data_IF_412207616970
#
_entry.id   IF_412207616970
#
_cell.length_a   1.000
_cell.length_b   1.000
_cell.length_c   1.000
_cell.angle_alpha   90.00
_cell.angle_beta   90.00
_cell.angle_gamma   90.00
#
_symmetry.space_group_name_H-M   'P 1'
#
loop_
_entity.id
_entity.type
_entity.pdbx_description
1 polymer ?
2 polymer ?
3 non-polymer ?
4 non-polymer ?
5 non-polymer ?
6 non-polymer ?
7 non-polymer ?
8 water ?
#
loop_
_entity_poly.entity_id
_entity_poly.type
_entity_poly.pdbx_seq_one_letter_code
_entity_poly.pdbx_strand_id
2 'polyribonucleotide' 'GAACCUCCGCCCAUUGCACUCCGGGCGGUGAAGGAGAGGCGCAAGGUUAACCGCCUCAGGUUCC' ?
#
# COMPACT_ATOMS: atom_id res chain seq x y z
N UNK A 2 -12.10 2.68 18.75
CA UNK A 2 -10.83 2.53 19.46
C UNK A 2 -9.72 3.24 18.69
N UNK A 3 -9.54 2.82 17.43
CA UNK A 3 -8.63 3.52 16.53
C UNK A 3 -9.43 3.96 15.31
N UNK A 4 -9.97 5.18 15.36
CA UNK A 4 -10.88 5.63 14.32
C UNK A 4 -10.20 5.91 13.01
N UNK A 5 -8.87 6.13 13.02
CA UNK A 5 -8.17 6.42 11.79
C UNK A 5 -8.12 5.24 10.85
N UNK A 6 -8.47 4.04 11.32
CA UNK A 6 -8.53 2.88 10.46
C UNK A 6 -9.95 2.53 10.04
N UNK A 7 -10.98 3.24 10.61
CA UNK A 7 -12.37 2.95 10.24
C UNK A 7 -12.75 3.82 9.05
N UNK A 8 -13.30 3.23 7.99
CA UNK A 8 -13.56 3.98 6.76
C UNK A 8 -14.36 5.24 7.00
N UNK A 9 -14.06 6.27 6.21
CA UNK A 9 -14.61 7.59 6.41
C UNK A 9 -14.71 8.27 5.06
N UNK A 10 -15.61 9.23 4.95
CA UNK A 10 -15.68 9.98 3.70
C UNK A 10 -14.36 10.66 3.37
N UNK A 11 -13.58 11.01 4.39
CA UNK A 11 -12.40 11.83 4.22
C UNK A 11 -11.16 10.98 4.48
N UNK A 12 -10.18 11.08 3.59
CA UNK A 12 -8.87 10.50 3.83
C UNK A 12 -7.93 11.61 4.29
N UNK A 13 -7.05 11.27 5.22
CA UNK A 13 -6.02 12.16 5.74
C UNK A 13 -4.69 11.68 5.17
N UNK A 14 -4.02 12.56 4.42
CA UNK A 14 -2.71 12.24 3.87
C UNK A 14 -1.68 13.10 4.61
N UNK A 15 -0.60 12.49 5.07
CA UNK A 15 0.55 13.30 5.47
C UNK A 15 1.79 12.73 4.84
N UNK A 16 2.91 13.28 5.26
CA UNK A 16 4.18 13.05 4.62
C UNK A 16 4.22 13.65 3.22
N UNK A 17 3.45 14.70 2.99
CA UNK A 17 3.55 15.43 1.74
C UNK A 17 4.74 16.38 1.75
N UNK A 18 5.26 16.64 0.56
CA UNK A 18 6.31 17.62 0.36
C UNK A 18 5.84 19.00 0.78
N UNK A 19 6.41 19.60 1.81
CA UNK A 19 5.90 20.91 2.32
C UNK A 19 6.33 22.06 1.42
N UNK A 20 7.26 21.84 0.52
CA UNK A 20 7.77 22.86 -0.43
C UNK A 20 6.68 23.33 -1.40
N UNK A 21 5.81 22.43 -1.84
CA UNK A 21 4.76 22.76 -2.85
C UNK A 21 3.77 23.77 -2.30
N UNK A 22 3.32 24.67 -3.17
CA UNK A 22 2.40 25.76 -2.75
C UNK A 22 0.99 25.24 -2.51
N UNK A 23 0.21 25.94 -1.70
CA UNK A 23 -1.09 25.45 -1.27
C UNK A 23 -1.99 25.11 -2.46
N UNK A 24 -2.12 26.02 -3.40
CA UNK A 24 -3.05 25.77 -4.52
C UNK A 24 -2.52 24.68 -5.43
N UNK A 25 -1.22 24.69 -5.74
CA UNK A 25 -0.68 23.63 -6.57
C UNK A 25 -0.87 22.28 -5.91
N UNK A 26 -0.64 22.21 -4.59
CA UNK A 26 -0.82 20.96 -3.89
C UNK A 26 -2.26 20.49 -3.99
N UNK A 27 -3.21 21.41 -3.73
CA UNK A 27 -4.63 21.08 -3.84
C UNK A 27 -4.99 20.56 -5.22
N UNK A 28 -4.53 21.25 -6.27
CA UNK A 28 -4.93 20.84 -7.61
C UNK A 28 -4.23 19.56 -8.04
N UNK A 29 -2.98 19.34 -7.65
CA UNK A 29 -2.35 18.06 -7.98
C UNK A 29 -2.99 16.89 -7.22
N UNK A 30 -3.33 17.10 -5.95
CA UNK A 30 -4.08 16.08 -5.23
C UNK A 30 -5.38 15.76 -5.95
N UNK A 31 -6.14 16.80 -6.34
CA UNK A 31 -7.36 16.53 -7.08
C UNK A 31 -7.06 15.75 -8.34
N UNK A 32 -6.02 16.11 -9.06
CA UNK A 32 -5.73 15.39 -10.30
C UNK A 32 -5.51 13.92 -10.03
N UNK A 33 -4.79 13.58 -8.98
CA UNK A 33 -4.46 12.17 -8.79
C UNK A 33 -5.59 11.40 -8.10
N UNK A 34 -6.46 12.08 -7.37
CA UNK A 34 -7.49 11.40 -6.61
C UNK A 34 -8.88 11.42 -7.23
N UNK A 35 -9.13 12.26 -8.21
CA UNK A 35 -10.52 12.37 -8.66
C UNK A 35 -11.04 11.14 -9.38
N UNK A 36 -10.19 10.30 -9.98
CA UNK A 36 -10.72 9.14 -10.68
C UNK A 36 -11.38 8.15 -9.74
N UNK A 37 -11.22 8.29 -8.44
CA UNK A 37 -11.79 7.30 -7.55
C UNK A 37 -13.19 7.67 -7.13
N UNK A 38 -13.67 8.83 -7.51
CA UNK A 38 -14.99 9.25 -7.11
C UNK A 38 -15.10 10.75 -7.06
N UNK A 39 -16.31 11.22 -6.78
CA UNK A 39 -16.51 12.65 -6.75
C UNK A 39 -15.88 13.19 -5.49
N UNK A 40 -15.30 14.38 -5.59
CA UNK A 40 -14.57 14.99 -4.49
C UNK A 40 -15.34 16.20 -4.01
N UNK A 41 -15.86 16.14 -2.78
CA UNK A 41 -16.50 17.32 -2.20
C UNK A 41 -15.47 18.43 -1.98
N UNK A 42 -14.33 18.11 -1.41
CA UNK A 42 -13.37 19.20 -1.23
C UNK A 42 -12.02 18.65 -0.80
N UNK A 43 -11.00 19.47 -0.92
CA UNK A 43 -9.65 19.10 -0.50
C UNK A 43 -9.07 20.26 0.29
N UNK A 44 -8.74 20.01 1.56
CA UNK A 44 -8.34 21.02 2.52
C UNK A 44 -6.85 20.88 2.80
N UNK A 45 -6.08 21.91 2.45
CA UNK A 45 -4.65 21.98 2.78
C UNK A 45 -4.36 23.30 3.47
N UNK A 46 -3.51 23.25 4.49
CA UNK A 46 -3.03 24.43 5.18
C UNK A 46 -1.52 24.36 5.21
N UNK A 47 -0.87 25.52 5.12
CA UNK A 47 0.56 25.59 5.25
C UNK A 47 0.99 26.04 6.64
N UNK A 48 0.07 26.07 7.58
CA UNK A 48 0.36 26.37 8.97
C UNK A 48 1.52 25.50 9.46
N UNK A 49 2.20 25.94 10.54
CA UNK A 49 3.20 25.10 11.17
C UNK A 49 2.60 23.76 11.56
N UNK A 50 1.38 23.80 12.09
CA UNK A 50 0.73 22.62 12.62
C UNK A 50 0.18 21.73 11.52
N UNK A 51 -0.15 22.30 10.36
CA UNK A 51 -0.85 21.56 9.31
C UNK A 51 -0.02 21.30 8.06
N UNK A 52 1.19 21.83 7.94
CA UNK A 52 1.92 21.58 6.72
C UNK A 52 2.20 20.09 6.54
N UNK A 53 2.47 19.70 5.29
CA UNK A 53 2.72 18.32 4.96
C UNK A 53 1.50 17.42 4.98
N UNK A 54 0.30 17.97 5.25
CA UNK A 54 -0.92 17.20 5.42
C UNK A 54 -2.04 17.76 4.54
N UNK A 55 -2.96 16.88 4.17
CA UNK A 55 -4.12 17.24 3.37
C UNK A 55 -5.31 16.36 3.75
N UNK A 56 -6.50 16.93 3.72
CA UNK A 56 -7.70 16.12 3.88
C UNK A 56 -8.42 16.12 2.55
N UNK A 57 -8.64 14.94 1.99
CA UNK A 57 -9.38 14.80 0.73
C UNK A 57 -10.75 14.23 1.06
N UNK A 58 -11.82 14.94 0.69
CA UNK A 58 -13.19 14.62 1.09
C UNK A 58 -13.98 14.15 -0.12
N UNK A 59 -14.35 12.86 -0.09
CA UNK A 59 -15.09 12.16 -1.12
C UNK A 59 -16.57 12.14 -0.77
N UNK A 60 -17.40 12.14 -1.82
CA UNK A 60 -18.85 12.03 -1.65
C UNK A 60 -19.24 10.66 -1.13
N UNK A 61 -18.49 9.63 -1.49
CA UNK A 61 -18.81 8.25 -1.20
C UNK A 61 -17.68 7.60 -0.42
N UNK A 62 -18.02 6.95 0.70
CA UNK A 62 -16.98 6.30 1.49
C UNK A 62 -16.26 5.24 0.66
N UNK A 63 -16.99 4.51 -0.17
CA UNK A 63 -16.30 3.51 -0.99
C UNK A 63 -15.19 4.17 -1.83
N UNK A 64 -15.40 5.41 -2.26
CA UNK A 64 -14.36 6.11 -3.01
C UNK A 64 -13.13 6.35 -2.15
N UNK A 65 -13.33 6.82 -0.92
CA UNK A 65 -12.20 6.99 -0.02
C UNK A 65 -11.43 5.69 0.13
N UNK A 66 -12.16 4.58 0.31
CA UNK A 66 -11.48 3.30 0.54
C UNK A 66 -10.65 2.90 -0.67
N UNK A 67 -11.19 3.07 -1.89
CA UNK A 67 -10.37 2.75 -3.06
C UNK A 67 -9.19 3.70 -3.22
N UNK A 68 -9.38 4.97 -2.93
CA UNK A 68 -8.27 5.88 -3.10
C UNK A 68 -7.14 5.49 -2.15
N UNK A 69 -7.47 5.30 -0.88
CA UNK A 69 -6.44 4.92 0.12
C UNK A 69 -5.69 3.67 -0.33
N UNK A 70 -6.39 2.60 -0.66
CA UNK A 70 -5.71 1.33 -0.96
C UNK A 70 -4.83 1.50 -2.18
N UNK A 71 -5.32 2.24 -3.15
CA UNK A 71 -4.59 2.35 -4.41
C UNK A 71 -3.43 3.35 -4.32
N UNK A 72 -3.51 4.31 -3.44
CA UNK A 72 -2.49 5.35 -3.42
C UNK A 72 -1.62 5.29 -2.16
N UNK A 73 -1.87 4.33 -1.27
CA UNK A 73 -0.99 4.15 -0.13
C UNK A 73 0.43 4.03 -0.63
N UNK A 74 1.32 4.81 -0.03
CA UNK A 74 2.74 4.79 -0.35
C UNK A 74 3.14 5.34 -1.71
N UNK A 75 2.21 5.84 -2.49
CA UNK A 75 2.53 6.24 -3.85
C UNK A 75 3.48 7.43 -3.87
N UNK A 76 4.49 7.42 -4.75
CA UNK A 76 5.42 8.55 -4.82
C UNK A 76 4.73 9.78 -5.39
N UNK A 77 4.87 10.90 -4.68
CA UNK A 77 4.16 12.13 -4.99
C UNK A 77 5.04 13.28 -4.56
N UNK A 78 5.49 14.09 -5.50
CA UNK A 78 6.43 15.17 -5.20
C UNK A 78 7.62 14.65 -4.40
N UNK A 79 8.06 13.44 -4.73
CA UNK A 79 9.26 12.77 -4.21
C UNK A 79 9.11 12.20 -2.82
N UNK A 80 7.91 12.09 -2.28
CA UNK A 80 7.73 11.49 -0.99
C UNK A 80 6.56 10.50 -1.06
N UNK A 81 6.69 9.35 -0.38
CA UNK A 81 5.60 8.38 -0.40
C UNK A 81 4.43 8.88 0.41
N UNK A 82 3.27 8.95 -0.22
CA UNK A 82 2.08 9.40 0.48
C UNK A 82 1.74 8.46 1.62
N UNK A 83 1.39 9.01 2.77
CA UNK A 83 0.93 8.20 3.88
C UNK A 83 -0.53 8.52 4.09
N UNK A 84 -1.40 7.51 3.95
CA UNK A 84 -2.85 7.74 3.89
C UNK A 84 -3.54 7.02 5.04
N UNK A 85 -4.41 7.74 5.74
CA UNK A 85 -5.32 7.16 6.72
C UNK A 85 -6.74 7.62 6.42
N UNK A 86 -7.71 7.10 7.15
CA UNK A 86 -9.00 7.75 7.18
C UNK A 86 -8.96 8.83 8.26
N UNK A 87 -9.64 9.95 8.00
CA UNK A 87 -9.75 11.01 8.99
C UNK A 87 -10.35 10.48 10.28
N UNK A 88 -9.91 11.03 11.40
CA UNK A 88 -10.40 10.55 12.70
C UNK A 88 -11.83 11.00 12.99
N UNK A 89 -12.34 11.98 12.27
CA UNK A 89 -13.69 12.46 12.51
C UNK A 89 -14.22 12.97 11.19
N UNK A 90 -15.54 13.01 11.05
CA UNK A 90 -16.10 13.48 9.81
C UNK A 90 -15.68 14.93 9.60
N UNK A 91 -15.36 15.27 8.35
CA UNK A 91 -15.23 16.67 7.97
C UNK A 91 -16.56 17.38 8.15
N UNK A 92 -16.49 18.69 8.40
CA UNK A 92 -17.69 19.45 8.71
C UNK A 92 -18.72 19.31 7.60
N UNK A 93 -18.31 19.45 6.35
CA UNK A 93 -19.28 19.37 5.25
C UNK A 93 -20.04 18.05 5.31
N UNK A 94 -19.38 16.97 5.71
CA UNK A 94 -20.04 15.68 5.84
C UNK A 94 -20.94 15.67 7.07
N UNK A 95 -20.45 16.20 8.20
CA UNK A 95 -21.29 16.22 9.38
C UNK A 95 -22.60 16.95 9.10
N UNK A 96 -22.52 18.01 8.31
CA UNK A 96 -23.72 18.74 7.94
C UNK A 96 -24.66 17.85 7.13
N UNK A 97 -24.15 17.06 6.20
CA UNK A 97 -25.02 16.17 5.44
C UNK A 97 -25.75 15.19 6.35
N UNK A 98 -25.02 14.56 7.26
CA UNK A 98 -25.59 13.54 8.13
C UNK A 98 -26.50 14.11 9.21
N UNK A 99 -26.60 15.43 9.34
CA UNK A 99 -27.37 16.01 10.42
C UNK A 99 -26.70 16.02 11.78
N UNK A 100 -25.39 15.75 11.86
CA UNK A 100 -24.67 15.62 13.12
C UNK A 100 -23.82 16.83 13.49
N UNK A 101 -23.86 17.91 12.71
CA UNK A 101 -22.94 19.02 12.90
C UNK A 101 -23.16 19.70 14.25
N UNK A 102 -22.03 19.99 14.92
CA UNK A 102 -21.95 20.64 16.24
C UNK A 102 -22.90 20.01 17.26
N UNK C 1 16.71 -14.14 -0.32
CA UNK C 1 16.40 -12.81 0.21
C UNK C 1 14.89 -12.60 0.52
N UNK C 2 14.57 -11.44 1.12
CA UNK C 2 13.21 -11.01 1.39
C UNK C 2 12.32 -11.15 0.15
N UNK C 3 11.48 -12.20 0.11
CA UNK C 3 10.52 -12.41 -0.94
C UNK C 3 9.11 -12.47 -0.30
N UNK C 4 8.16 -11.66 -0.75
CA UNK C 4 6.84 -11.61 -0.08
C UNK C 4 6.06 -12.90 -0.31
N UNK C 5 5.51 -13.45 0.78
CA UNK C 5 4.64 -14.63 0.72
C UNK C 5 3.25 -14.21 0.26
N UNK C 6 2.88 -14.59 -0.97
CA UNK C 6 1.57 -14.22 -1.54
C UNK C 6 0.54 -15.36 -1.53
N UNK C 7 0.89 -16.56 -1.09
CA UNK C 7 -0.08 -17.64 -1.13
C UNK C 7 -1.00 -17.53 0.07
N UNK C 8 -2.31 -17.47 -0.14
CA UNK C 8 -3.26 -17.21 0.97
C UNK C 8 -3.15 -18.18 2.12
N UNK C 9 -3.43 -17.66 3.32
CA UNK C 9 -3.33 -18.40 4.56
C UNK C 9 -4.34 -17.81 5.54
N UNK C 10 -4.73 -18.61 6.54
CA UNK C 10 -5.61 -18.06 7.57
C UNK C 10 -4.96 -16.89 8.30
N UNK C 11 -3.63 -16.88 8.36
CA UNK C 11 -2.90 -15.97 9.24
C UNK C 11 -2.13 -14.96 8.40
N UNK C 12 -2.25 -13.68 8.75
CA UNK C 12 -1.43 -12.65 8.11
C UNK C 12 -0.24 -12.33 9.01
N UNK C 13 0.91 -12.15 8.40
CA UNK C 13 2.16 -11.83 9.08
C UNK C 13 2.45 -10.36 8.83
N UNK C 14 2.49 -9.56 9.91
CA UNK C 14 2.72 -8.13 9.81
C UNK C 14 4.09 -7.81 10.39
N UNK C 15 4.89 -7.04 9.66
CA UNK C 15 6.16 -6.59 10.20
C UNK C 15 6.37 -5.13 9.85
N UNK C 16 7.54 -4.62 10.20
CA UNK C 16 7.82 -3.19 10.20
C UNK C 16 6.96 -2.47 11.22
N UNK C 17 6.59 -3.18 12.29
CA UNK C 17 5.90 -2.57 13.40
C UNK C 17 6.85 -1.80 14.29
N UNK C 18 6.33 -0.75 14.92
CA UNK C 18 7.03 0.08 15.91
C UNK C 18 7.42 -0.77 17.12
N UNK C 19 8.72 -0.99 17.34
CA UNK C 19 9.10 -1.92 18.40
C UNK C 19 8.98 -1.35 19.80
N UNK C 20 8.67 -0.07 19.93
CA UNK C 20 8.53 0.52 21.25
C UNK C 20 7.16 0.29 21.86
N UNK C 21 6.25 -0.46 21.21
CA UNK C 21 4.90 -0.62 21.74
C UNK C 21 4.84 -1.89 22.57
N UNK C 22 4.26 -1.78 23.76
CA UNK C 22 4.23 -2.92 24.68
C UNK C 22 3.28 -3.99 24.15
N UNK C 23 3.54 -5.24 24.54
CA UNK C 23 2.83 -6.37 23.95
C UNK C 23 1.31 -6.22 24.03
N UNK C 24 0.78 -5.90 25.22
CA UNK C 24 -0.67 -5.87 25.35
C UNK C 24 -1.29 -4.72 24.56
N UNK C 25 -0.68 -3.54 24.61
CA UNK C 25 -1.23 -2.45 23.80
C UNK C 25 -1.22 -2.83 22.34
N UNK C 26 -0.15 -3.48 21.90
CA UNK C 26 -0.08 -3.87 20.51
C UNK C 26 -1.20 -4.83 20.18
N UNK C 27 -1.38 -5.89 20.98
CA UNK C 27 -2.49 -6.82 20.71
C UNK C 27 -3.82 -6.09 20.67
N UNK C 28 -4.09 -5.20 21.62
CA UNK C 28 -5.42 -4.60 21.63
C UNK C 28 -5.63 -3.77 20.38
N UNK C 29 -4.60 -3.03 19.96
CA UNK C 29 -4.75 -2.18 18.79
C UNK C 29 -4.86 -3.02 17.52
N UNK C 30 -4.05 -4.07 17.41
CA UNK C 30 -4.18 -4.96 16.26
C UNK C 30 -5.60 -5.48 16.16
N UNK C 31 -6.12 -6.04 17.26
CA UNK C 31 -7.48 -6.55 17.21
C UNK C 31 -8.46 -5.44 16.84
N UNK C 32 -8.28 -4.25 17.41
CA UNK C 32 -9.21 -3.16 17.13
C UNK C 32 -9.24 -2.85 15.64
N UNK C 33 -8.08 -2.82 14.98
CA UNK C 33 -8.09 -2.38 13.59
C UNK C 33 -8.43 -3.54 12.65
N UNK C 34 -8.17 -4.79 13.00
CA UNK C 34 -8.36 -5.90 12.03
C UNK C 34 -9.63 -6.71 12.30
N UNK C 35 -10.39 -6.35 13.32
CA UNK C 35 -11.61 -7.08 13.70
C UNK C 35 -12.70 -6.91 12.64
N UNK C 36 -12.63 -5.84 11.85
CA UNK C 36 -13.71 -5.56 10.87
C UNK C 36 -13.60 -6.48 9.68
N UNK C 37 -12.40 -6.91 9.37
CA UNK C 37 -12.15 -7.84 8.25
C UNK C 37 -12.82 -9.18 8.54
N UNK C 38 -12.78 -9.63 9.79
CA UNK C 38 -13.45 -10.88 10.16
C UNK C 38 -13.10 -11.33 11.55
N UNK C 39 -13.55 -12.52 11.92
CA UNK C 39 -13.27 -13.07 13.27
C UNK C 39 -11.80 -13.38 13.42
N UNK C 40 -11.25 -13.06 14.58
CA UNK C 40 -9.81 -13.31 14.84
C UNK C 40 -9.74 -14.38 15.92
N UNK C 41 -8.99 -15.45 15.65
CA UNK C 41 -8.89 -16.58 16.60
C UNK C 41 -7.80 -16.24 17.63
N UNK C 42 -6.72 -15.61 17.20
CA UNK C 42 -5.69 -15.13 18.14
C UNK C 42 -4.77 -14.09 17.48
N UNK C 43 -4.05 -13.30 18.28
CA UNK C 43 -3.00 -12.40 17.75
C UNK C 43 -1.72 -12.73 18.53
N UNK C 44 -0.64 -13.12 17.86
CA UNK C 44 0.60 -13.54 18.49
C UNK C 44 1.61 -12.42 18.39
N UNK C 45 2.05 -11.91 19.54
CA UNK C 45 3.06 -10.87 19.62
C UNK C 45 4.18 -11.28 20.56
N UNK C 46 5.43 -11.13 20.10
CA UNK C 46 6.61 -11.37 20.92
C UNK C 46 7.55 -10.19 20.78
N UNK C 47 8.18 -9.78 21.88
CA UNK C 47 9.19 -8.73 21.82
C UNK C 47 10.63 -9.25 21.83
N UNK C 48 10.83 -10.57 21.72
CA UNK C 48 12.17 -11.16 21.63
C UNK C 48 12.99 -10.46 20.56
N UNK C 49 14.32 -10.65 20.61
CA UNK C 49 15.17 -10.10 19.57
C UNK C 49 14.71 -10.53 18.18
N UNK C 50 14.36 -11.81 18.03
CA UNK C 50 14.05 -12.33 16.71
C UNK C 50 12.64 -11.96 16.25
N UNK C 51 11.71 -11.74 17.17
CA UNK C 51 10.31 -11.52 16.81
C UNK C 51 9.81 -10.11 17.04
N UNK C 52 10.59 -9.21 17.61
CA UNK C 52 10.06 -7.88 17.78
C UNK C 52 9.75 -7.29 16.41
N UNK C 53 8.87 -6.29 16.41
CA UNK C 53 8.45 -5.68 15.16
C UNK C 53 7.50 -6.49 14.31
N UNK C 54 7.09 -7.68 14.76
CA UNK C 54 6.25 -8.58 13.96
C UNK C 54 5.07 -9.05 14.78
N UNK C 55 3.99 -9.40 14.09
CA UNK C 55 2.78 -9.90 14.72
C UNK C 55 2.13 -10.89 13.78
N UNK C 56 1.51 -11.92 14.34
CA UNK C 56 0.72 -12.87 13.55
C UNK C 56 -0.73 -12.68 13.92
N UNK C 57 -1.56 -12.36 12.93
CA UNK C 57 -3.00 -12.22 13.16
C UNK C 57 -3.69 -13.40 12.50
N UNK C 58 -4.42 -14.19 13.29
CA UNK C 58 -4.97 -15.48 12.87
C UNK C 58 -6.49 -15.34 12.78
N UNK C 59 -7.01 -15.41 11.55
CA UNK C 59 -8.44 -15.29 11.20
C UNK C 59 -9.08 -16.67 11.09
N UNK C 60 -10.37 -16.76 11.45
CA UNK C 60 -11.07 -18.04 11.27
C UNK C 60 -11.26 -18.37 9.79
N UNK C 61 -11.41 -17.36 8.94
CA UNK C 61 -11.72 -17.56 7.53
C UNK C 61 -10.64 -16.87 6.70
N UNK C 62 -10.09 -17.61 5.74
CA UNK C 62 -9.05 -17.07 4.85
C UNK C 62 -9.54 -15.81 4.16
N UNK C 63 -10.84 -15.70 3.92
CA UNK C 63 -11.38 -14.50 3.32
C UNK C 63 -11.00 -13.26 4.12
N UNK C 64 -11.07 -13.36 5.45
CA UNK C 64 -10.72 -12.21 6.27
C UNK C 64 -9.26 -11.87 6.09
N UNK C 65 -8.41 -12.90 6.06
CA UNK C 65 -7.01 -12.64 5.81
C UNK C 65 -6.85 -11.88 4.52
N UNK C 66 -7.49 -12.32 3.46
CA UNK C 66 -7.27 -11.68 2.15
C UNK C 66 -7.71 -10.20 2.14
N UNK C 67 -8.87 -9.89 2.68
CA UNK C 67 -9.34 -8.48 2.72
C UNK C 67 -8.40 -7.62 3.58
N UNK C 68 -7.98 -8.13 4.72
CA UNK C 68 -7.09 -7.37 5.62
C UNK C 68 -5.74 -7.09 4.97
N UNK C 69 -5.16 -8.08 4.30
CA UNK C 69 -3.90 -7.77 3.63
C UNK C 69 -4.12 -6.70 2.57
N UNK C 70 -5.18 -6.84 1.79
CA UNK C 70 -5.45 -5.89 0.68
C UNK C 70 -5.79 -4.50 1.17
N UNK C 71 -6.66 -4.43 2.15
CA UNK C 71 -7.09 -3.13 2.71
C UNK C 71 -6.01 -2.36 3.48
N UNK C 72 -5.21 -3.05 4.29
CA UNK C 72 -4.29 -2.36 5.23
C UNK C 72 -2.83 -2.32 4.81
N UNK C 73 -2.49 -2.73 3.59
CA UNK C 73 -1.05 -2.72 3.29
C UNK C 73 -0.56 -1.28 3.36
N UNK C 74 0.53 -1.05 4.05
CA UNK C 74 1.15 0.27 4.12
C UNK C 74 0.46 1.18 5.08
N UNK C 75 -0.54 0.69 5.79
CA UNK C 75 -1.31 1.63 6.61
C UNK C 75 -0.37 2.18 7.67
N UNK C 76 -0.37 3.50 7.88
CA UNK C 76 0.43 4.07 8.92
C UNK C 76 -0.11 3.55 10.25
N UNK C 77 0.78 3.13 11.16
CA UNK C 77 0.39 2.53 12.46
C UNK C 77 1.50 2.83 13.43
N UNK C 78 1.19 3.53 14.49
CA UNK C 78 2.23 3.93 15.43
C UNK C 78 3.41 4.52 14.68
N UNK C 79 3.12 5.30 13.64
CA UNK C 79 4.09 6.05 12.88
C UNK C 79 4.88 5.24 11.87
N UNK C 80 4.51 4.01 11.57
CA UNK C 80 5.25 3.28 10.55
C UNK C 80 4.26 2.54 9.65
N UNK C 81 4.53 2.49 8.35
CA UNK C 81 3.62 1.77 7.46
C UNK C 81 3.71 0.27 7.68
N UNK C 82 2.57 -0.34 7.98
CA UNK C 82 2.52 -1.79 8.14
C UNK C 82 2.95 -2.47 6.86
N UNK C 83 3.67 -3.57 6.99
CA UNK C 83 3.97 -4.43 5.85
C UNK C 83 3.32 -5.77 6.11
N UNK C 84 2.44 -6.20 5.22
CA UNK C 84 1.60 -7.37 5.45
C UNK C 84 1.89 -8.43 4.39
N UNK C 85 2.02 -9.67 4.83
CA UNK C 85 2.11 -10.84 3.97
C UNK C 85 1.14 -11.89 4.49
N UNK C 86 1.04 -13.01 3.77
CA UNK C 86 0.44 -14.18 4.36
C UNK C 86 1.51 -14.95 5.10
N UNK C 87 1.13 -15.60 6.20
CA UNK C 87 2.04 -16.48 6.90
C UNK C 87 2.59 -17.55 5.96
N UNK C 88 3.84 -17.95 6.17
CA UNK C 88 4.43 -18.96 5.31
C UNK C 88 3.91 -20.35 5.60
N UNK C 89 3.33 -20.57 6.77
CA UNK C 89 2.89 -21.89 7.20
C UNK C 89 1.68 -21.69 8.11
N UNK C 90 0.87 -22.74 8.24
CA UNK C 90 -0.31 -22.66 9.08
C UNK C 90 0.07 -22.41 10.53
N UNK C 91 -0.67 -21.53 11.20
CA UNK C 91 -0.56 -21.40 12.65
C UNK C 91 -0.99 -22.70 13.32
N UNK C 92 -0.47 -22.93 14.52
CA UNK C 92 -0.75 -24.18 15.21
C UNK C 92 -2.25 -24.35 15.45
N UNK C 93 -2.90 -23.29 15.95
CA UNK C 93 -4.33 -23.35 16.22
C UNK C 93 -5.12 -23.70 14.95
N UNK C 94 -4.64 -23.25 13.80
CA UNK C 94 -5.31 -23.59 12.54
C UNK C 94 -5.02 -25.02 12.13
N UNK C 95 -3.76 -25.45 12.20
CA UNK C 95 -3.46 -26.83 11.82
C UNK C 95 -4.26 -27.81 12.67
N UNK C 96 -4.44 -27.51 13.95
CA UNK C 96 -5.27 -28.34 14.82
C UNK C 96 -6.73 -28.30 14.36
N UNK C 97 -7.18 -27.15 13.87
CA UNK C 97 -8.54 -27.04 13.35
C UNK C 97 -8.79 -28.06 12.25
N UNK C 98 -7.89 -28.09 11.26
CA UNK C 98 -7.94 -28.95 10.09
C UNK C 98 -7.48 -30.39 10.34
N UNK C 99 -7.05 -30.76 11.55
CA UNK C 99 -6.54 -32.10 11.77
C UNK C 99 -5.14 -32.37 11.25
N UNK C 100 -4.39 -31.35 10.86
CA UNK C 100 -3.09 -31.51 10.23
C UNK C 100 -1.93 -31.26 11.19
N UNK C 101 -2.22 -31.04 12.47
CA UNK C 101 -1.23 -30.57 13.43
C UNK C 101 -0.10 -31.58 13.70
N UNK C 102 1.15 -31.10 13.60
CA UNK C 102 2.39 -31.84 13.90
C UNK C 102 2.38 -33.26 13.39
N UNK D 1 -4.72 8.77 -19.08
CA UNK D 1 -4.78 10.02 -19.79
C UNK D 1 -4.11 11.13 -19.04
N UNK D 2 -4.81 11.70 -18.08
CA UNK D 2 -4.31 12.86 -17.35
C UNK D 2 -3.15 12.76 -16.40
N UNK D 3 -3.06 11.74 -15.57
CA UNK D 3 -1.99 11.47 -14.65
C UNK D 3 -1.80 10.00 -14.91
N UNK D 4 -1.14 9.67 -15.99
CA UNK D 4 -1.04 8.26 -16.37
C UNK D 4 -0.35 7.36 -15.38
N UNK D 5 0.54 7.90 -14.57
CA UNK D 5 1.30 7.14 -13.59
C UNK D 5 0.46 6.48 -12.56
N UNK D 6 -0.65 7.08 -12.23
CA UNK D 6 -1.53 6.58 -11.22
C UNK D 6 -2.55 5.63 -11.75
N UNK D 7 -2.67 5.55 -13.05
CA UNK D 7 -3.69 4.71 -13.64
C UNK D 7 -3.18 3.32 -14.05
N UNK D 8 -3.88 2.18 -13.69
CA UNK D 8 -3.31 0.85 -13.96
C UNK D 8 -2.86 0.68 -15.40
N UNK D 9 -1.79 -0.10 -15.55
CA UNK D 9 -1.12 -0.34 -16.81
C UNK D 9 -0.47 -1.72 -16.71
N UNK D 10 -0.25 -2.37 -17.85
CA UNK D 10 0.42 -3.67 -17.82
C UNK D 10 1.79 -3.58 -17.17
N UNK D 11 2.44 -2.42 -17.25
CA UNK D 11 3.82 -2.27 -16.85
C UNK D 11 3.89 -1.34 -15.64
N UNK D 12 4.59 -1.78 -14.62
CA UNK D 12 4.88 -0.95 -13.46
C UNK D 12 6.30 -0.43 -13.62
N UNK D 13 6.50 0.82 -13.22
CA UNK D 13 7.79 1.50 -13.22
C UNK D 13 8.24 1.58 -11.77
N UNK D 14 9.39 0.98 -11.46
CA UNK D 14 9.96 0.97 -10.11
C UNK D 14 11.23 1.82 -10.12
N UNK D 15 11.38 2.69 -9.13
CA UNK D 15 12.63 3.43 -8.97
C UNK D 15 12.98 3.47 -7.49
N UNK D 16 14.03 4.25 -7.19
CA UNK D 16 14.72 4.19 -5.90
C UNK D 16 15.34 2.81 -5.71
N UNK D 17 15.71 2.18 -6.82
CA UNK D 17 16.43 0.91 -6.76
C UNK D 17 17.91 1.17 -6.46
N UNK D 18 18.53 0.21 -5.76
CA UNK D 18 19.96 0.23 -5.50
C UNK D 18 20.75 0.17 -6.80
N UNK D 19 21.47 1.22 -7.17
CA UNK D 19 22.14 1.28 -8.51
C UNK D 19 23.42 0.45 -8.53
N UNK D 20 23.85 -0.08 -7.40
CA UNK D 20 25.15 -0.78 -7.33
C UNK D 20 25.00 -2.23 -7.77
N UNK D 21 23.78 -2.73 -7.79
CA UNK D 21 23.52 -4.11 -8.31
C UNK D 21 23.69 -4.19 -9.84
N UNK D 22 24.37 -5.23 -10.33
CA UNK D 22 24.61 -5.44 -11.74
C UNK D 22 23.30 -5.71 -12.47
N UNK D 23 23.32 -5.39 -13.76
CA UNK D 23 22.09 -5.36 -14.54
C UNK D 23 21.34 -6.69 -14.43
N UNK D 24 22.05 -7.80 -14.63
CA UNK D 24 21.41 -9.10 -14.64
C UNK D 24 20.98 -9.54 -13.24
N UNK D 25 21.82 -9.31 -12.22
CA UNK D 25 21.37 -9.64 -10.87
C UNK D 25 20.08 -8.89 -10.54
N UNK D 26 20.01 -7.62 -10.91
CA UNK D 26 18.79 -6.86 -10.65
C UNK D 26 17.61 -7.46 -11.42
N UNK D 27 17.78 -7.73 -12.71
CA UNK D 27 16.67 -8.28 -13.47
C UNK D 27 16.15 -9.57 -12.83
N UNK D 28 17.06 -10.47 -12.46
CA UNK D 28 16.61 -11.76 -11.96
C UNK D 28 16.02 -11.64 -10.57
N UNK D 29 16.55 -10.76 -9.72
CA UNK D 29 15.93 -10.62 -8.42
C UNK D 29 14.54 -10.00 -8.55
N UNK D 30 14.41 -9.00 -9.43
CA UNK D 30 13.10 -8.44 -9.69
C UNK D 30 12.13 -9.53 -10.14
N UNK D 31 12.54 -10.33 -11.12
CA UNK D 31 11.66 -11.39 -11.58
C UNK D 31 11.30 -12.32 -10.43
N UNK D 32 12.28 -12.72 -9.63
CA UNK D 32 12.01 -13.64 -8.54
C UNK D 32 10.95 -13.09 -7.59
N UNK D 33 10.94 -11.78 -7.30
CA UNK D 33 9.90 -11.35 -6.37
C UNK D 33 8.60 -11.05 -7.10
N UNK D 34 8.65 -10.61 -8.35
CA UNK D 34 7.44 -10.08 -8.96
C UNK D 34 6.69 -11.11 -9.76
N UNK D 35 7.30 -12.27 -10.03
CA UNK D 35 6.60 -13.32 -10.74
C UNK D 35 5.53 -13.93 -9.86
N UNK D 36 5.57 -13.67 -8.55
CA UNK D 36 4.54 -14.19 -7.66
C UNK D 36 3.16 -13.64 -8.00
N UNK D 37 3.11 -12.50 -8.69
CA UNK D 37 1.85 -11.82 -8.90
C UNK D 37 1.21 -12.13 -10.25
N UNK D 38 1.88 -12.90 -11.10
CA UNK D 38 1.42 -13.09 -12.47
C UNK D 38 2.59 -13.36 -13.40
N UNK D 39 2.26 -13.48 -14.69
CA UNK D 39 3.30 -13.69 -15.70
C UNK D 39 4.03 -12.42 -15.96
N UNK D 40 5.33 -12.54 -16.21
CA UNK D 40 6.13 -11.38 -16.54
C UNK D 40 6.48 -11.57 -18.00
N UNK D 41 5.99 -10.66 -18.83
CA UNK D 41 6.40 -10.63 -20.22
C UNK D 41 7.88 -10.25 -20.30
N UNK D 42 8.27 -9.24 -19.52
CA UNK D 42 9.69 -8.88 -19.55
C UNK D 42 10.01 -7.90 -18.44
N UNK D 43 11.31 -7.74 -18.17
CA UNK D 43 11.81 -6.78 -17.20
C UNK D 43 12.98 -6.02 -17.83
N UNK D 44 12.84 -4.71 -17.94
CA UNK D 44 13.81 -3.85 -18.58
C UNK D 44 14.55 -3.04 -17.52
N UNK D 45 15.86 -3.23 -17.41
CA UNK D 45 16.70 -2.40 -16.56
C UNK D 45 17.82 -1.85 -17.42
N UNK D 46 18.14 -0.58 -17.22
CA UNK D 46 19.25 0.03 -17.92
C UNK D 46 20.16 0.61 -16.87
N UNK D 47 21.47 0.56 -17.11
CA UNK D 47 22.42 1.18 -16.21
C UNK D 47 22.99 2.49 -16.76
N UNK D 48 22.42 3.01 -17.85
CA UNK D 48 22.79 4.33 -18.32
C UNK D 48 22.65 5.33 -17.19
N UNK D 49 23.27 6.50 -17.35
CA UNK D 49 23.10 7.57 -16.38
C UNK D 49 21.62 7.88 -16.17
N UNK D 50 20.85 7.95 -17.26
CA UNK D 50 19.47 8.39 -17.16
C UNK D 50 18.52 7.31 -16.64
N UNK D 51 18.86 6.03 -16.78
CA UNK D 51 17.93 4.97 -16.41
C UNK D 51 18.39 4.15 -15.22
N UNK D 52 19.57 4.38 -14.67
CA UNK D 52 19.97 3.57 -13.53
C UNK D 52 19.01 3.80 -12.37
N UNK D 53 18.98 2.85 -11.45
CA UNK D 53 18.07 2.96 -10.31
C UNK D 53 16.60 2.72 -10.63
N UNK D 54 16.26 2.42 -11.89
CA UNK D 54 14.89 2.28 -12.35
C UNK D 54 14.77 0.99 -13.14
N UNK D 55 13.55 0.43 -13.13
CA UNK D 55 13.23 -0.80 -13.85
C UNK D 55 11.77 -0.74 -14.31
N UNK D 56 11.50 -1.36 -15.46
CA UNK D 56 10.15 -1.54 -15.96
C UNK D 56 9.81 -3.02 -15.93
N UNK D 57 8.77 -3.37 -15.18
CA UNK D 57 8.30 -4.75 -15.12
C UNK D 57 7.02 -4.82 -15.93
N UNK D 58 6.99 -5.66 -16.96
CA UNK D 58 5.90 -5.75 -17.92
C UNK D 58 5.18 -7.06 -17.67
N UNK D 59 3.94 -6.93 -17.19
CA UNK D 59 3.07 -8.02 -16.81
C UNK D 59 2.11 -8.41 -17.95
N UNK D 60 1.80 -9.71 -18.02
CA UNK D 60 0.87 -10.16 -19.05
C UNK D 60 -0.54 -9.62 -18.81
N UNK D 61 -0.94 -9.50 -17.55
CA UNK D 61 -2.28 -9.07 -17.18
C UNK D 61 -2.24 -7.93 -16.20
N UNK D 62 -3.01 -6.86 -16.49
CA UNK D 62 -3.04 -5.70 -15.63
C UNK D 62 -3.41 -6.08 -14.19
N UNK D 63 -4.25 -7.07 -13.99
CA UNK D 63 -4.58 -7.52 -12.66
C UNK D 63 -3.36 -7.75 -11.82
N UNK D 64 -2.35 -8.37 -12.40
CA UNK D 64 -1.12 -8.68 -11.70
C UNK D 64 -0.34 -7.49 -11.26
N UNK D 65 -0.26 -6.50 -12.10
CA UNK D 65 0.47 -5.33 -11.80
C UNK D 65 -0.11 -4.60 -10.71
N UNK D 66 -1.41 -4.58 -10.68
CA UNK D 66 -2.09 -3.85 -9.66
C UNK D 66 -1.80 -4.45 -8.34
N UNK D 67 -1.82 -5.75 -8.27
CA UNK D 67 -1.52 -6.40 -7.03
C UNK D 67 -0.12 -6.17 -6.63
N UNK D 68 0.77 -6.18 -7.59
CA UNK D 68 2.15 -5.97 -7.31
C UNK D 68 2.52 -4.63 -6.81
N UNK D 69 1.91 -3.60 -7.35
CA UNK D 69 2.21 -2.31 -6.91
C UNK D 69 1.84 -2.19 -5.50
N UNK D 70 0.66 -2.65 -5.16
CA UNK D 70 0.21 -2.46 -3.82
C UNK D 70 0.94 -3.25 -2.84
N UNK D 71 1.15 -4.48 -3.16
CA UNK D 71 1.80 -5.32 -2.25
C UNK D 71 3.21 -4.91 -2.03
N UNK D 72 3.89 -4.52 -3.08
CA UNK D 72 5.28 -4.22 -2.97
C UNK D 72 5.68 -2.78 -2.83
N UNK D 73 4.74 -1.89 -2.69
CA UNK D 73 5.09 -0.52 -2.47
C UNK D 73 5.86 -0.37 -1.22
N UNK D 74 6.96 0.35 -1.31
CA UNK D 74 7.79 0.53 -0.13
C UNK D 74 8.54 -0.69 0.35
N UNK D 75 8.43 -1.81 -0.36
CA UNK D 75 9.04 -3.04 0.12
C UNK D 75 10.56 -2.92 0.09
N UNK D 76 11.24 -3.41 1.12
CA UNK D 76 12.72 -3.32 1.16
C UNK D 76 13.37 -4.24 0.14
N UNK D 77 14.28 -3.67 -0.65
CA UNK D 77 14.90 -4.39 -1.76
C UNK D 77 16.33 -3.91 -1.88
N UNK D 78 17.29 -4.81 -1.67
CA UNK D 78 18.70 -4.43 -1.71
C UNK D 78 18.93 -3.18 -0.89
N UNK D 79 18.23 -3.09 0.24
CA UNK D 79 18.42 -2.06 1.25
C UNK D 79 17.76 -0.73 0.89
N UNK D 80 16.88 -0.69 -0.10
CA UNK D 80 16.14 0.52 -0.40
C UNK D 80 14.67 0.17 -0.63
N UNK D 81 13.76 0.98 -0.10
CA UNK D 81 12.33 0.70 -0.30
C UNK D 81 11.92 1.01 -1.74
N UNK D 82 11.28 0.05 -2.39
CA UNK D 82 10.85 0.28 -3.77
C UNK D 82 9.86 1.43 -3.84
N UNK D 83 9.98 2.25 -4.88
CA UNK D 83 8.93 3.23 -5.19
C UNK D 83 8.30 2.84 -6.51
N UNK D 84 7.02 2.50 -6.48
CA UNK D 84 6.36 1.86 -7.62
C UNK D 84 5.25 2.75 -8.14
N UNK D 85 5.22 2.99 -9.46
CA UNK D 85 4.13 3.65 -10.16
C UNK D 85 3.70 2.77 -11.32
N UNK D 86 2.65 3.17 -12.02
CA UNK D 86 2.39 2.60 -13.33
C UNK D 86 3.15 3.39 -14.36
N UNK D 87 3.60 2.71 -15.42
CA UNK D 87 4.24 3.40 -16.53
C UNK D 87 3.34 4.48 -17.12
N UNK D 88 3.95 5.60 -17.53
CA UNK D 88 3.21 6.72 -18.09
C UNK D 88 2.69 6.45 -19.49
N UNK D 89 3.16 5.39 -20.15
CA UNK D 89 2.70 5.00 -21.47
C UNK D 89 2.88 3.49 -21.56
N UNK D 90 2.14 2.86 -22.46
CA UNK D 90 2.29 1.41 -22.63
C UNK D 90 3.70 1.06 -23.10
N UNK D 91 4.24 -0.03 -22.57
CA UNK D 91 5.47 -0.57 -23.13
C UNK D 91 5.25 -1.01 -24.56
N UNK D 92 6.34 -1.03 -25.33
CA UNK D 92 6.24 -1.36 -26.75
C UNK D 92 5.61 -2.74 -26.93
N UNK D 93 5.92 -3.68 -26.06
CA UNK D 93 5.37 -5.05 -26.28
C UNK D 93 3.85 -4.99 -26.21
N UNK D 94 3.30 -4.31 -25.22
CA UNK D 94 1.83 -4.23 -25.00
C UNK D 94 1.18 -3.52 -26.18
N UNK D 95 1.81 -2.49 -26.68
CA UNK D 95 1.19 -1.67 -27.75
C UNK D 95 0.99 -2.55 -28.98
N UNK D 96 1.96 -3.40 -29.26
CA UNK D 96 1.87 -4.29 -30.44
C UNK D 96 0.69 -5.24 -30.31
N UNK D 97 0.48 -5.79 -29.12
CA UNK D 97 -0.66 -6.71 -28.88
C UNK D 97 -1.96 -5.93 -29.07
N UNK D 98 -1.98 -4.70 -28.58
CA UNK D 98 -3.16 -3.81 -28.74
C UNK D 98 -3.33 -3.49 -30.23
N UNK D 99 -2.23 -3.38 -30.96
CA UNK D 99 -2.32 -2.91 -32.36
C UNK D 99 -2.17 -1.40 -32.38
N UNK D 100 -1.85 -0.83 -31.24
CA UNK D 100 -1.64 0.64 -31.14
C UNK D 100 -0.17 0.98 -31.39
N UNK D 101 0.67 -0.01 -31.68
CA UNK D 101 2.13 0.29 -31.77
C UNK D 101 2.42 1.29 -32.88
N UNK D 102 3.33 2.23 -32.62
CA UNK D 102 3.65 3.33 -33.58
C UNK D 102 2.42 3.59 -34.44
X LIG G 1 -1.41 40.72 -3.45
X LIG H 1 0.78 44.16 -2.18
X LIG I 1 -24.47 36.08 -16.90
X LIG I 1 -25.81 35.47 -17.16
X LIG I 1 -24.56 37.51 -16.43
X LIG I 1 -23.44 35.83 -17.98
X LIG I 1 -23.91 35.30 -15.61
X LIG I 1 -23.21 33.86 -15.66
X LIG I 1 -23.73 33.06 -16.82
X LIG I 1 -21.73 34.02 -15.48
X LIG I 1 -23.81 33.23 -14.32
X LIG I 1 -25.02 33.74 -13.80
X LIG I 1 -25.73 32.67 -13.00
X LIG I 1 -25.85 31.48 -13.77
X LIG I 1 -24.96 32.24 -11.78
X LIG I 1 -25.26 33.03 -10.64
X LIG I 1 -25.47 30.85 -11.57
X LIG I 1 -26.71 30.93 -10.88
X LIG I 1 -25.74 30.32 -12.94
X LIG I 1 -24.57 29.52 -13.36
X LIG I 1 -23.73 29.85 -14.34
X LIG I 1 -22.75 28.91 -14.49
X LIG I 1 -22.98 27.97 -13.58
X LIG I 1 -22.33 26.71 -13.22
X LIG I 1 -21.23 26.27 -13.86
X LIG I 1 -22.86 26.00 -12.21
X LIG I 1 -23.97 26.41 -11.55
X LIG I 1 -24.44 25.64 -10.55
X LIG I 1 -24.61 27.55 -11.85
X LIG I 1 -24.18 28.36 -12.84
X LIG J 1 5.63 60.80 -14.47
X LIG J 1 4.41 60.16 -15.09
X LIG J 1 4.68 58.86 -15.58
X LIG J 1 3.47 58.17 -15.84
X LIG J 1 3.27 57.05 -14.86
X LIG J 1 1.85 58.44 -11.72
X LIG J 1 2.09 58.31 -13.20
X LIG J 1 3.19 57.47 -13.50
X LIG K 1 10.71 57.19 -1.54
X LIG K 1 9.18 57.63 -3.42
X LIG K 1 10.18 57.30 -4.35
X LIG K 1 9.92 57.41 -5.69
X LIG K 1 8.70 57.86 -6.22
X LIG K 1 7.71 58.18 -5.26
X LIG K 1 7.92 58.08 -3.93
X LIG K 1 8.26 60.58 -6.73
X LIG K 1 9.41 57.54 -2.06
X LIG K 1 8.37 57.85 -1.10
X LIG K 1 10.96 57.04 -6.51
X LIG K 1 9.67 57.78 -9.85
X LIG K 1 10.76 57.46 -10.59
X LIG K 1 11.96 56.98 -9.97
X LIG K 1 14.19 55.90 -10.19
X LIG K 1 13.16 57.06 -12.11
X LIG K 1 11.94 56.84 -8.57
X LIG K 1 10.83 57.18 -7.86
X LIG K 1 7.19 58.35 -8.16
X LIG K 1 6.60 57.40 -8.98
X LIG K 1 5.32 57.59 -9.45
X LIG K 1 4.60 58.72 -9.12
X LIG K 1 5.14 59.63 -8.23
X LIG K 1 6.44 59.46 -7.75
X LIG K 1 7.02 60.55 -6.86
X LIG K 1 3.22 58.87 -9.70
X LIG K 1 8.54 57.98 -7.60
X LIG K 1 9.64 57.65 -8.44
X LIG K 1 13.07 56.66 -10.72
X LIG K 1 3.02 58.25 -10.89
X LIG K 1 6.27 61.46 -6.46
X LIG K 1 2.37 59.60 -9.18
X LIG L 1 7.20 60.30 -12.62
X LIG L 1 8.48 59.76 -12.90
X LIG L 1 9.56 60.06 -12.13
X LIG L 1 9.41 60.90 -11.02
X LIG L 1 8.20 61.44 -10.68
X LIG L 1 7.09 61.16 -11.48
X LIG L 1 6.17 59.96 -13.40
X LIG L 1 10.59 61.19 -10.20
X LIG L 1 5.85 61.76 -11.06
X LIG L 1 5.86 62.52 -10.09
X LIG L 1 4.83 61.49 -11.68
X LIG L 1 10.45 61.92 -9.23
X LIG L 1 11.64 60.66 -10.51
X LIG M 1 3.69 -6.80 37.93
X LIG N 1 7.97 -5.68 41.77
X LIG O 1 16.60 1.07 53.61
X LIG O 1 14.37 1.30 54.64
X LIG O 1 14.33 2.68 54.34
X LIG O 1 13.24 3.42 54.69
X LIG O 1 12.11 2.89 55.35
X LIG O 1 12.16 1.49 55.63
X LIG O 1 13.23 0.74 55.30
X LIG O 1 10.42 1.43 59.35
X LIG O 1 15.45 0.53 54.30
X LIG O 1 15.46 -0.88 54.62
X LIG O 1 13.29 4.75 54.35
X LIG O 1 10.06 6.02 55.48
X LIG O 1 10.17 7.32 55.05
X LIG O 1 11.35 7.77 54.37
X LIG O 1 10.42 10.05 54.15
X LIG O 1 12.65 9.53 53.21
X LIG O 1 12.37 6.83 54.16
X LIG O 1 12.23 5.55 54.61
X LIG O 1 9.75 3.10 56.16
X LIG O 1 8.70 3.15 55.25
X LIG O 1 7.50 2.52 55.52
X LIG O 1 7.32 1.81 56.70
X LIG O 1 8.40 1.69 57.59
X LIG O 1 9.61 2.30 57.32
X LIG O 1 10.70 2.16 58.36
X LIG O 1 6.00 1.19 56.97
X LIG O 1 11.03 3.71 55.66
X LIG O 1 11.07 5.07 55.25
X LIG O 1 11.48 9.07 53.94
X LIG O 1 5.88 0.25 58.05
X LIG O 1 11.78 2.79 58.21
X LIG O 1 4.99 1.57 56.38
X LIG P 1 -19.59 -15.84 40.23
X LIG P 1 -20.67 -16.77 40.71
X LIG P 1 -18.65 -15.39 41.33
X LIG P 1 -20.06 -14.72 39.33
X LIG P 1 -18.66 -16.73 39.29
X LIG P 1 -19.04 -17.00 37.76
X LIG P 1 -20.49 -17.40 37.67
X LIG P 1 -18.52 -15.86 36.92
X LIG P 1 -18.17 -18.29 37.41
X LIG P 1 -18.54 -19.52 38.00
X LIG P 1 -18.65 -20.57 36.90
X LIG P 1 -19.69 -20.23 36.00
X LIG P 1 -17.41 -20.58 36.02
X LIG P 1 -16.37 -21.39 36.54
X LIG P 1 -17.94 -21.15 34.74
X LIG P 1 -17.91 -22.58 34.81
X LIG P 1 -19.35 -20.66 34.67
X LIG P 1 -19.33 -19.50 33.77
X LIG P 1 -19.56 -18.22 34.10
X LIG P 1 -19.45 -17.41 33.02
X LIG P 1 -19.15 -18.18 31.97
X LIG P 1 -18.90 -17.96 30.53
X LIG P 1 -18.95 -16.71 30.00
X LIG P 1 -18.61 -19.02 29.78
X LIG P 1 -18.56 -20.28 30.29
X LIG P 1 -18.26 -21.31 29.48
X LIG P 1 -18.78 -20.55 31.59
X LIG P 1 -19.07 -19.56 32.46
X LIG Q 1 53.24 -4.09 -26.17
X LIG Q 1 53.21 -6.45 -26.88
X LIG Q 1 53.76 -6.86 -25.65
X LIG Q 1 53.96 -8.18 -25.41
X LIG Q 1 53.63 -9.21 -26.31
X LIG Q 1 53.05 -8.78 -27.53
X LIG Q 1 52.85 -7.46 -27.82
X LIG Q 1 54.77 -10.94 -30.24
X LIG Q 1 53.00 -5.12 -27.16
X LIG Q 1 52.64 -4.71 -28.51
X LIG Q 1 54.51 -8.47 -24.19
X LIG Q 1 54.86 -12.12 -24.26
X LIG Q 1 55.44 -12.31 -23.06
X LIG Q 1 55.73 -11.20 -22.19
X LIG Q 1 56.90 -12.66 -20.56
X LIG Q 1 56.52 -10.30 -20.03
X LIG Q 1 55.38 -9.92 -22.64
X LIG Q 1 54.79 -9.76 -23.86
X LIG Q 1 53.43 -11.65 -26.90
X LIG Q 1 52.50 -12.53 -26.32
X LIG Q 1 51.93 -13.53 -27.08
X LIG Q 1 52.25 -13.68 -28.43
X LIG Q 1 53.13 -12.77 -29.01
X LIG Q 1 53.71 -11.75 -28.27
X LIG Q 1 54.69 -10.84 -28.99
X LIG Q 1 51.65 -14.79 -29.23
X LIG Q 1 53.89 -10.55 -25.98
X LIG Q 1 54.49 -10.82 -24.73
X LIG Q 1 56.34 -11.39 -20.97
X LIG Q 1 51.96 -14.76 -30.62
X LIG Q 1 55.40 -10.05 -28.31
X LIG Q 1 51.02 -15.71 -28.72
X LIG R 1 15.02 -30.18 -28.89
X LIG R 1 13.97 -30.74 -29.80
X LIG R 1 16.38 -30.82 -29.03
X LIG R 1 14.58 -29.96 -27.47
X LIG R 1 15.25 -28.70 -29.45
X LIG R 1 16.15 -28.42 -30.73
X LIG R 1 15.94 -29.51 -31.75
X LIG R 1 17.53 -28.07 -30.24
X LIG R 1 15.44 -27.11 -31.29
X LIG R 1 14.76 -27.21 -32.54
X LIG R 1 13.48 -26.41 -32.50
X LIG R 1 12.55 -27.01 -31.60
X LIG R 1 13.68 -25.04 -31.90
X LIG R 1 14.18 -24.09 -32.83
X LIG R 1 12.28 -24.70 -31.49
X LIG R 1 11.58 -24.20 -32.63
X LIG R 1 11.69 -26.01 -31.06
X LIG R 1 11.80 -26.07 -29.60
X LIG R 1 12.54 -26.96 -28.92
X LIG R 1 12.46 -26.76 -27.60
X LIG R 1 11.66 -25.71 -27.41
X LIG R 1 11.16 -24.97 -26.24
X LIG R 1 11.51 -25.34 -24.99
X LIG R 1 10.34 -23.92 -26.47
X LIG R 1 9.97 -23.54 -27.71
X LIG R 1 9.16 -22.49 -27.83
X LIG R 1 10.40 -24.18 -28.81
X LIG R 1 11.23 -25.24 -28.73
#
# INVERSE_FOLDING_TARGET
MAVPETRPNHTIYINNLNEKIKKDELKKSLHAIFSRFGQILDILVSRSLKMRGQAFVIFKEVSSATNALRSMQGFPFYDKPMRIQYAKTDSDIIAKMKGTFV
MAVPETRPNHTIYINNLNEKIKKDELKKSLHAIFSRFGQILDILVSRSLKMRGQAFVIFKEVSSATNALRSMQGFPFYDKPMRIQYAKTDSDIIAKMKGTFV
MAVPETRPNHTIYINNLNEKIKKDELKKSLHAIFSRFGQILDILVSRSLKMRGQAFVIFKEVSSATNALRSMQGFPFYDKPMRIQYAKTDSDIIAKMKGTFV
MG MG
MG MG
GDP PB O1B O2B O3B O3A PA O1A O2A O5' C5' C4' O4' C3' O3' C2' O2' C1' N9 C8 N7 C5 C6 O6 N1 C2 N2 N3 C4
PGE C1 C2 O2 C3 C4 C6 C5 O3
V8C C1 C2 C3 C4 C5 C6 C7 O1 N C O C10 C11 C12 C13 C14 C15 C16 C17 C18 C19 C20 C21 C22 C23 C24 C8 C9 N1 N25 O2 O26
V7U C35 C36 C37 C38 C39 C40 N33 N41 N42 O43 O44 O45 O46
MG MG
MG MG
V8C C1 C2 C3 C4 C5 C6 C7 O1 N C O C10 C11 C12 C13 C14 C15 C16 C17 C18 C19 C20 C21 C22 C23 C24 C8 C9 N1 N25 O2 O26
GDP PB O1B O2B O3B O3A PA O1A O2A O5' C5' C4' O4' C3' O3' C2' O2' C1' N9 C8 N7 C5 C6 O6 N1 C2 N2 N3 C4
V8C C1 C2 C3 C4 C5 C6 C7 O1 N C O C10 C11 C12 C13 C14 C15 C16 C17 C18 C19 C20 C21 C22 C23 C24 C8 C9 N1 N25 O2 O26
GDP PB O1B O2B O3B O3A PA O1A O2A O5' C5' C4' O4' C3' O3' C2' O2' C1' N9 C8 N7 C5 C6 O6 N1 C2 N2 N3 C4
#
